data_IF_169717764099
#
_entry.id   IF_169717764099
#
_cell.length_a   1.000
_cell.length_b   1.000
_cell.length_c   1.000
_cell.angle_alpha   90.00
_cell.angle_beta   90.00
_cell.angle_gamma   90.00
#
_symmetry.space_group_name_H-M   'P 1'
#
loop_
_entity.id
_entity.type
_entity.pdbx_description
1 polymer ?
#
# COMPACT_ATOMS: atom_id res chain seq x y z
N UNK A 1 3.19 -31.08 -25.36
CA UNK A 1 2.95 -29.74 -24.49
C UNK A 1 2.99 -29.96 -23.45
N UNK A 2 4.49 -29.61 -22.69
CA UNK A 2 4.97 -29.50 -21.51
C UNK A 2 4.22 -28.65 -20.28
N UNK A 3 3.64 -28.55 -19.35
CA UNK A 3 3.53 -27.53 -18.05
C UNK A 3 4.77 -26.06 -17.75
N UNK A 4 4.42 -25.63 -17.88
CA UNK A 4 5.29 -24.27 -17.40
C UNK A 4 5.90 -24.59 -15.95
N UNK A 5 7.21 -24.53 -15.59
CA UNK A 5 7.86 -24.96 -14.32
C UNK A 5 7.17 -23.50 -13.13
N UNK A 6 7.04 -24.33 -11.47
CA UNK A 6 6.44 -23.93 -10.62
C UNK A 6 7.30 -22.66 -10.27
N UNK A 7 7.14 -21.37 -9.81
CA UNK A 7 8.32 -20.63 -9.21
C UNK A 7 8.20 -20.58 -7.78
N UNK A 8 8.15 -21.76 -7.07
CA UNK A 8 7.96 -22.06 -5.26
C UNK A 8 8.92 -23.34 -5.11
N UNK A 9 10.24 -23.72 -5.57
CA UNK A 9 11.15 -24.12 -4.48
C UNK A 9 12.01 -23.79 -3.93
N UNK A 10 12.26 -24.10 -3.17
CA UNK A 10 13.23 -23.44 -1.79
C UNK A 10 14.31 -24.00 -2.16
N UNK A 11 15.88 -22.95 -2.15
CA UNK A 11 17.15 -23.39 -2.17
C UNK A 11 17.62 -23.52 -1.01
N UNK A 12 18.29 -24.17 -0.68
CA UNK A 12 18.56 -25.22 0.64
C UNK A 12 19.82 -25.88 0.59
N UNK A 13 21.08 -25.30 0.83
CA UNK A 13 22.24 -25.97 1.49
C UNK A 13 23.49 -25.35 1.30
N UNK A 14 23.71 -24.72 2.29
CA UNK A 14 24.78 -25.20 3.53
C UNK A 14 26.31 -25.19 3.06
N UNK A 15 26.94 -24.52 3.48
CA UNK A 15 28.68 -24.66 3.79
C UNK A 15 29.12 -23.72 4.49
N UNK A 16 29.32 -23.89 5.98
CA UNK A 16 30.47 -24.31 6.69
C UNK A 16 31.88 -23.82 6.64
N UNK A 17 32.47 -22.96 7.69
CA UNK A 17 33.83 -23.07 8.52
C UNK A 17 34.66 -22.53 7.84
N UNK A 18 35.06 -21.81 8.70
CA UNK A 18 36.86 -20.66 8.20
C UNK A 18 37.08 -19.92 9.29
N UNK A 19 37.97 -20.10 10.41
CA UNK A 19 38.48 -19.52 11.27
C UNK A 19 39.92 -18.31 11.06
N UNK A 20 39.78 -17.40 12.07
CA UNK A 20 41.14 -16.36 11.51
C UNK A 20 40.92 -14.98 12.61
N UNK A 21 41.76 -14.83 13.85
CA UNK A 21 41.42 -13.47 15.16
C UNK A 21 42.80 -12.48 14.11
N UNK A 22 42.57 -11.80 14.87
CA UNK A 22 43.74 -10.32 15.07
C UNK A 22 42.97 -9.32 15.87
N UNK A 23 44.16 -8.91 16.88
CA UNK A 23 43.55 -8.05 17.92
C UNK A 23 44.04 -6.64 17.43
N UNK A 24 43.91 -5.55 17.90
CA UNK A 24 44.00 -4.09 17.76
C UNK A 24 42.91 -3.30 18.68
N UNK A 25 43.43 -2.78 19.61
CA UNK A 25 43.68 -1.84 20.75
C UNK A 25 44.18 -0.44 19.84
N UNK A 26 43.77 0.16 19.75
CA UNK A 26 43.96 1.62 19.64
C UNK A 26 43.15 2.58 20.40
N UNK A 27 42.89 3.31 21.48
CA UNK A 27 42.85 4.22 22.08
C UNK A 27 43.18 5.40 21.47
N UNK A 28 42.68 6.44 21.00
CA UNK A 28 43.09 8.25 20.82
C UNK A 28 41.64 9.28 21.17
N UNK A 29 41.32 9.80 22.15
CA UNK A 29 40.52 10.71 22.35
C UNK A 29 41.30 11.97 21.72
N UNK A 30 40.06 12.66 21.04
CA UNK A 30 40.31 13.86 20.28
C UNK A 30 38.98 14.58 20.81
N UNK A 31 39.63 15.63 21.72
CA UNK A 31 38.55 16.32 22.03
C UNK A 31 38.60 17.53 20.90
N UNK A 32 37.12 17.80 20.12
CA UNK A 32 36.73 18.41 19.80
C UNK A 32 35.35 18.71 19.69
N UNK A 33 34.78 19.61 20.33
CA UNK A 33 32.90 19.64 20.02
C UNK A 33 32.62 20.57 19.08
N UNK A 34 32.67 19.56 18.23
CA UNK A 34 31.80 20.30 16.98
C UNK A 34 30.40 19.82 17.79
N UNK A 35 28.98 20.75 18.58
CA UNK A 35 27.88 20.15 18.74
C UNK A 35 27.24 19.71 17.55
N UNK A 36 27.01 18.31 17.83
CA UNK A 36 26.45 17.39 16.67
C UNK A 36 25.25 17.78 16.11
N UNK A 37 25.50 18.13 15.12
CA UNK A 37 24.12 19.02 14.36
C UNK A 37 23.22 17.54 13.64
N UNK A 38 23.95 16.69 13.83
CA UNK A 38 23.46 15.21 13.31
C UNK A 38 22.92 14.79 14.42
N UNK A 39 23.15 14.96 15.62
CA UNK A 39 22.65 14.42 16.96
C UNK A 39 21.23 15.68 17.51
N UNK A 40 21.45 16.60 16.80
CA UNK A 40 20.30 17.99 17.22
C UNK A 40 19.14 17.23 16.84
N UNK A 41 18.37 17.02 17.93
CA UNK A 41 16.21 16.83 17.58
C UNK A 41 16.49 18.22 16.38
N UNK A 42 15.65 18.05 15.81
CA UNK A 42 15.17 19.33 14.60
C UNK A 42 13.90 19.84 15.71
N UNK A 43 14.20 21.14 15.52
CA UNK A 43 13.65 22.41 16.42
C UNK A 43 11.79 22.43 15.23
N UNK A 44 11.78 21.86 14.64
CA UNK A 44 10.38 21.75 13.52
C UNK A 44 10.33 20.00 13.17
N UNK A 45 9.74 19.34 13.54
CA UNK A 45 9.49 17.78 13.27
C UNK A 45 8.59 17.99 12.09
N UNK A 46 9.31 17.91 10.89
CA UNK A 46 8.47 18.13 9.54
C UNK A 46 8.99 15.86 9.01
N UNK A 47 7.50 15.70 9.53
CA UNK A 47 7.66 14.25 9.01
C UNK A 47 7.12 14.39 7.65
N UNK A 48 8.32 14.21 6.61
CA UNK A 48 7.96 14.07 5.15
C UNK A 48 7.86 12.40 4.94
N UNK A 49 7.45 11.53 5.38
CA UNK A 49 7.63 10.24 4.99
C UNK A 49 6.04 9.94 4.60
N UNK A 50 5.69 10.35 3.59
CA UNK A 50 4.64 9.84 2.34
C UNK A 50 4.84 8.37 1.96
N UNK A 51 4.60 7.43 2.44
CA UNK A 51 4.36 5.97 1.66
C UNK A 51 3.09 5.80 0.99
N UNK A 52 2.85 4.80 0.13
CA UNK A 52 2.37 4.23 -1.00
C UNK A 52 2.45 3.15 -1.71
N UNK A 53 1.30 2.62 -2.20
CA UNK A 53 0.96 1.29 -2.67
C UNK A 53 0.20 1.74 -3.80
N UNK A 54 0.69 1.78 -4.97
CA UNK A 54 -0.55 2.41 -6.58
C UNK A 54 -0.81 1.49 -7.35
N UNK A 55 -1.82 1.35 -8.35
CA UNK A 55 -1.95 0.13 -8.78
C UNK A 55 -2.45 -1.04 -8.64
N UNK A 56 -2.94 -1.19 -7.07
CA UNK A 56 -3.54 -2.19 -6.91
C UNK A 56 -5.02 -2.44 -7.69
N UNK A 57 -4.86 -3.47 -8.34
CA UNK A 57 -5.78 -3.84 -9.40
C UNK A 57 -6.75 -5.21 -8.38
N UNK A 58 -8.39 -4.62 -8.17
CA UNK A 58 -9.23 -5.95 -7.91
C UNK A 58 -10.31 -5.64 -8.19
N UNK A 59 -11.33 -6.75 -8.21
CA UNK A 59 -12.71 -6.71 -8.77
C UNK A 59 -13.32 -6.96 -7.81
N UNK A 60 -13.96 -5.31 -7.60
CA UNK A 60 -15.08 -5.31 -5.65
C UNK A 60 -16.55 -5.21 -6.31
N UNK A 61 -17.02 -5.42 -5.16
CA UNK A 61 -18.74 -5.63 -5.36
C UNK A 61 -18.99 -4.18 -4.96
N UNK A 62 -19.88 -3.29 -5.58
CA UNK A 62 -20.28 -1.87 -5.66
C UNK A 62 -21.99 -2.21 -5.38
N UNK A 63 -22.19 -1.71 -4.54
CA UNK A 63 -23.65 -0.98 -3.82
C UNK A 63 -24.68 -0.14 -5.24
N UNK A 64 -24.67 -0.11 -5.86
CA UNK A 64 -24.93 0.79 -7.13
C UNK A 64 -26.40 1.00 -7.87
N UNK A 65 -27.46 2.09 -7.90
CA UNK A 65 -28.38 2.13 -8.25
C UNK A 65 -29.21 0.90 -7.11
N UNK A 66 -28.78 0.38 -6.48
CA UNK A 66 -29.74 0.05 -5.53
C UNK A 66 -29.81 -1.84 -5.73
N UNK A 67 -28.50 -2.27 -6.38
CA UNK A 67 -28.12 -3.50 -6.97
C UNK A 67 -26.64 -3.11 -6.33
N UNK A 68 -26.13 -4.44 -6.14
CA UNK A 68 -24.56 -5.21 -5.96
C UNK A 68 -24.47 -5.23 -7.88
N UNK A 69 -23.45 -4.91 -8.10
CA UNK A 69 -22.69 -4.96 -8.86
C UNK A 69 -20.89 -4.88 -8.96
N UNK A 70 -20.28 -5.45 -9.96
CA UNK A 70 -19.07 -5.91 -9.87
C UNK A 70 -18.30 -5.07 -10.90
N UNK A 71 -17.14 -4.68 -10.35
CA UNK A 71 -16.39 -3.21 -10.48
C UNK A 71 -15.16 -3.65 -10.79
N UNK A 72 -14.39 -3.31 -11.89
CA UNK A 72 -12.73 -3.14 -12.16
C UNK A 72 -11.98 -2.53 -11.06
N UNK A 73 -11.56 -2.25 -10.32
CA UNK A 73 -11.25 -1.10 -9.48
C UNK A 73 -9.81 -1.37 -9.17
N UNK A 74 -9.23 0.08 -9.88
CA UNK A 74 -7.80 0.39 -9.01
C UNK A 74 -7.66 1.17 -8.18
N UNK A 75 -6.76 0.44 -7.28
CA UNK A 75 -6.89 1.20 -5.91
C UNK A 75 -5.42 1.81 -5.64
N UNK A 76 -5.45 3.34 -5.14
CA UNK A 76 -4.39 3.75 -4.47
C UNK A 76 -4.01 4.07 -3.08
N UNK A 77 -3.56 3.76 -2.16
CA UNK A 77 -3.08 4.21 -0.34
C UNK A 77 -2.24 4.80 -0.28
N UNK A 78 -2.26 5.61 0.23
CA UNK A 78 -0.49 6.74 1.00
C UNK A 78 -0.95 6.62 2.13
N UNK A 79 -0.38 6.82 3.23
CA UNK A 79 -0.21 7.42 4.53
C UNK A 79 1.08 8.24 4.94
N UNK A 80 1.16 8.80 5.80
CA UNK A 80 1.87 10.00 6.75
C UNK A 80 2.24 8.77 7.48
N UNK A 81 3.92 8.45 7.68
CA UNK A 81 4.16 8.02 8.72
C UNK A 81 5.05 9.08 10.09
N UNK A 82 4.32 8.78 11.14
CA UNK A 82 5.28 9.28 12.46
C UNK A 82 6.45 9.42 12.57
N UNK A 83 7.49 10.11 12.85
CA UNK A 83 8.65 10.87 12.86
C UNK A 83 9.71 9.30 14.10
N UNK A 84 9.07 7.99 14.57
CA UNK A 84 9.47 7.44 15.36
C UNK A 84 9.25 5.76 14.29
N UNK A 85 8.80 6.17 13.40
CA UNK A 85 8.33 4.81 12.21
C UNK A 85 9.19 4.88 10.80
N UNK A 86 10.13 5.68 10.95
CA UNK A 86 11.44 5.66 10.00
C UNK A 86 12.30 4.49 10.32
N UNK A 87 11.63 3.47 9.51
CA UNK A 87 13.02 2.34 9.30
C UNK A 87 12.46 0.70 9.93
N UNK A 88 11.33 0.85 10.36
CA UNK A 88 10.96 -0.64 10.54
C UNK A 88 9.86 -0.76 9.83
N UNK A 89 10.16 -1.92 8.73
CA UNK A 89 8.90 -2.68 7.83
C UNK A 89 8.78 -2.25 6.63
N UNK A 90 9.17 -1.50 5.84
CA UNK A 90 9.46 -0.63 4.80
C UNK A 90 9.03 -1.71 3.68
N UNK A 91 10.06 -2.81 3.84
CA UNK A 91 9.99 -4.02 2.48
C UNK A 91 8.75 -5.22 2.88
N UNK A 92 7.57 -4.38 3.90
CA UNK A 92 6.37 -5.17 3.78
C UNK A 92 5.27 -4.53 3.98
N UNK A 93 6.13 -3.31 4.02
CA UNK A 93 4.72 -2.05 3.98
C UNK A 93 3.38 -2.28 2.91
N UNK A 94 3.81 -2.67 1.61
CA UNK A 94 2.94 -2.68 0.21
C UNK A 94 1.92 -4.43 0.48
N UNK A 95 2.89 -5.05 1.16
CA UNK A 95 1.83 -6.09 1.64
C UNK A 95 1.14 -5.93 3.08
N UNK A 96 1.22 -5.50 3.79
CA UNK A 96 0.52 -5.06 4.76
C UNK A 96 -1.24 -4.18 4.51
N UNK A 97 -0.44 -3.15 3.37
CA UNK A 97 -1.23 -2.17 3.39
C UNK A 97 -2.39 -3.25 2.24
N UNK A 98 -1.97 -4.44 1.40
CA UNK A 98 -2.25 -5.10 0.26
C UNK A 98 -3.12 -6.03 0.93
N UNK A 99 -3.27 -6.68 1.98
CA UNK A 99 -3.60 -7.62 3.17
C UNK A 99 -5.01 -6.67 3.66
N UNK A 100 -4.33 -5.12 4.22
CA UNK A 100 -5.75 -4.40 4.59
C UNK A 100 -7.08 -4.44 3.84
N UNK A 101 -6.40 -3.74 2.60
CA UNK A 101 -7.29 -3.85 1.56
C UNK A 101 -8.31 -5.02 1.24
N UNK A 102 -7.69 -6.47 1.28
CA UNK A 102 -8.29 -7.39 0.63
C UNK A 102 -9.09 -8.23 1.62
N UNK A 103 -8.95 -7.58 2.92
CA UNK A 103 -9.85 -8.00 4.20
C UNK A 103 -11.25 -6.88 4.22
N UNK A 104 -11.09 -5.83 3.89
CA UNK A 104 -12.48 -4.67 3.89
C UNK A 104 -12.97 -5.36 2.45
N UNK A 105 -12.61 -5.51 1.46
CA UNK A 105 -12.85 -5.60 0.00
C UNK A 105 -13.96 -7.28 0.42
N UNK A 106 -13.42 -7.98 1.45
CA UNK A 106 -14.35 -9.51 1.21
C UNK A 106 -15.51 -9.46 2.32
N UNK A 107 -15.32 -8.41 3.28
CA UNK A 107 -16.47 -7.84 4.41
C UNK A 107 -17.55 -7.90 3.73
N UNK A 108 -18.31 -6.74 3.07
CA UNK A 108 -19.88 -6.56 2.42
C UNK A 108 -19.75 -5.86 1.28
N UNK A 109 -20.38 -5.37 0.87
CA UNK A 109 -20.69 -4.65 -0.41
C UNK A 109 -21.04 -3.14 -0.13
N UNK A 110 -19.86 -2.28 -0.60
CA UNK A 110 -20.01 -0.32 -0.23
C UNK A 110 -19.88 0.30 -1.53
N UNK A 111 -20.71 1.40 -1.19
CA UNK A 111 -20.24 2.15 -2.30
C UNK A 111 -19.23 2.92 -2.03
N UNK A 112 -18.47 3.11 -3.03
CA UNK A 112 -16.84 3.74 -2.89
C UNK A 112 -16.30 4.12 -2.16
N UNK A 113 -16.99 5.52 -2.00
CA UNK A 113 -16.23 6.22 -1.04
C UNK A 113 -16.63 5.71 0.62
N UNK A 114 -17.29 4.55 1.23
CA UNK A 114 -17.21 3.77 2.06
C UNK A 114 -16.00 2.71 2.05
N UNK A 115 -16.34 2.16 1.31
CA UNK A 115 -15.12 0.97 1.33
C UNK A 115 -13.73 1.77 0.82
N UNK A 116 -13.30 3.41 0.28
CA UNK A 116 -11.99 4.08 0.46
C UNK A 116 -11.94 4.47 2.31
N UNK A 117 -13.23 5.00 2.54
CA UNK A 117 -12.78 5.40 4.00
C UNK A 117 -12.78 3.86 5.02
N UNK A 118 -13.28 2.64 5.15
CA UNK A 118 -12.81 1.53 5.57
C UNK A 118 -11.62 1.09 5.48
N UNK A 119 -10.85 0.89 4.10
CA UNK A 119 -9.58 1.04 3.85
C UNK A 119 -8.51 1.46 4.41
N UNK A 120 -8.81 3.22 4.60
CA UNK A 120 -8.13 4.55 4.97
C UNK A 120 -7.82 4.29 6.25
N UNK A 121 -9.19 3.54 7.42
CA UNK A 121 -9.07 3.60 8.75
C UNK A 121 -8.24 2.47 9.37
N UNK A 122 -8.24 1.46 8.42
CA UNK A 122 -7.38 -0.13 8.71
C UNK A 122 -6.22 0.08 8.60
N UNK A 123 -5.87 0.58 7.36
CA UNK A 123 -4.54 0.94 7.15
C UNK A 123 -3.84 2.25 8.16
N UNK A 124 -4.69 2.69 8.62
CA UNK A 124 -4.15 4.11 9.34
C UNK A 124 -4.09 3.49 10.71
N UNK A 125 -4.66 2.66 11.27
CA UNK A 125 -4.87 1.69 12.54
C UNK A 125 -3.94 0.64 12.43
N UNK A 126 -3.62 -0.07 11.45
CA UNK A 126 -2.76 -0.53 11.35
C UNK A 126 -1.12 -0.61 11.10
N UNK A 127 -0.80 0.54 10.65
CA UNK A 127 0.50 1.32 10.42
C UNK A 127 0.83 2.60 11.82
N UNK A 128 -0.39 2.41 12.54
CA UNK A 128 -0.38 3.86 13.06
C UNK A 128 0.18 4.97 12.77
N UNK A 129 -0.45 5.59 11.63
CA UNK A 129 0.18 6.39 10.98
C UNK A 129 -0.66 7.53 11.12
N UNK A 130 -0.04 8.77 10.84
CA UNK A 130 -0.97 10.23 11.60
C UNK A 130 -2.37 10.37 10.40
N UNK A 131 -2.02 9.92 9.44
CA UNK A 131 -3.00 9.81 8.36
C UNK A 131 -2.27 8.91 6.59
N UNK A 132 -3.77 8.29 6.74
CA UNK A 132 -4.05 7.58 5.35
C UNK A 132 -5.33 8.01 4.49
N UNK A 133 -4.73 7.89 3.14
CA UNK A 133 -5.38 8.57 2.00
C UNK A 133 -5.68 7.66 1.21
N UNK A 134 -6.83 6.58 0.94
CA UNK A 134 -7.24 5.81 -0.33
C UNK A 134 -7.91 6.70 -1.18
N UNK A 135 -7.68 6.43 -2.53
CA UNK A 135 -8.29 6.52 -3.94
C UNK A 135 -8.86 5.11 -4.33
N UNK A 136 -9.94 5.13 -4.88
CA UNK A 136 -10.40 3.96 -5.90
C UNK A 136 -10.92 4.63 -7.21
N UNK A 137 -10.79 4.39 -8.34
CA UNK A 137 -10.64 4.55 -9.57
C UNK A 137 -11.70 2.65 -10.37
N UNK A 138 -13.28 2.88 -9.91
CA UNK A 138 -13.64 1.73 -10.11
C UNK A 138 -14.07 1.68 -11.86
N UNK A 139 -14.01 0.84 -12.82
CA UNK A 139 -14.40 1.07 -13.78
C UNK A 139 -15.65 -0.07 -14.05
N UNK A 140 -16.89 0.24 -14.58
CA UNK A 140 -17.90 -0.34 -14.88
C UNK A 140 -18.65 -0.10 -16.16
N UNK A 141 -19.19 -1.33 -17.04
CA UNK A 141 -20.56 -1.20 -18.60
C UNK A 141 -21.00 -0.36 -17.84
N UNK A 142 -21.96 0.23 -18.32
CA UNK A 142 -22.83 0.50 -17.95
C UNK A 142 -24.08 0.34 -19.76
N UNK A 143 -25.43 -0.33 -19.72
CA UNK A 143 -25.82 -0.34 -21.11
C UNK A 143 -26.55 0.73 -21.48
N UNK A 144 -26.31 1.24 -22.72
CA UNK A 144 -26.52 2.59 -23.43
C UNK A 144 -27.55 2.14 -24.87
N UNK A 145 -28.52 3.43 -25.08
CA UNK A 145 -28.93 3.11 -26.40
C UNK A 145 -28.30 3.91 -27.32
N UNK A 146 -27.88 3.82 -28.35
CA UNK A 146 -27.06 4.59 -29.92
C UNK A 146 -28.16 5.67 -29.80
N UNK A 147 -27.69 7.26 -29.95
CA UNK A 147 -28.86 8.31 -30.28
C UNK A 147 -29.02 8.04 -31.92
N UNK A 148 -28.79 7.21 -32.43
CA UNK A 148 -29.27 7.73 -34.02
C UNK A 148 -30.00 6.25 -34.10
N UNK A 149 -29.53 5.20 -34.08
CA UNK A 149 -29.76 3.88 -34.61
C UNK A 149 -30.69 2.94 -33.24
N UNK A 150 -30.45 3.49 -31.95
CA UNK A 150 -31.49 2.99 -31.04
C UNK A 150 -31.32 1.59 -30.66
N UNK A 151 -30.11 1.06 -31.60
CA UNK A 151 -29.68 -0.44 -31.01
C UNK A 151 -28.98 -0.49 -29.22
N UNK A 152 -28.88 -1.26 -28.47
CA UNK A 152 -28.17 -1.46 -27.29
C UNK A 152 -26.53 -1.65 -27.88
N UNK A 153 -25.93 -0.19 -26.97
CA UNK A 153 -24.41 -0.05 -26.71
C UNK A 153 -24.08 -0.02 -25.16
N UNK A 154 -22.77 -0.75 -24.93
CA UNK A 154 -22.19 -0.91 -23.60
C UNK A 154 -21.08 0.82 -23.79
N UNK A 155 -20.45 0.97 -22.68
CA UNK A 155 -20.09 2.12 -22.26
C UNK A 155 -19.28 2.06 -20.98
N UNK A 156 -17.76 2.34 -21.09
CA UNK A 156 -17.07 2.04 -19.86
C UNK A 156 -17.14 3.57 -19.02
N UNK A 157 -17.67 3.19 -17.97
CA UNK A 157 -18.10 4.36 -16.63
C UNK A 157 -16.57 4.10 -15.94
N UNK A 158 -16.35 5.54 -14.88
CA UNK A 158 -15.80 5.07 -14.39
C UNK A 158 -15.96 5.85 -12.70
N UNK A 159 -16.25 5.42 -11.63
CA UNK A 159 -16.38 6.05 -10.51
C UNK A 159 -15.37 5.67 -9.89
N UNK A 160 -15.66 6.93 -8.60
CA UNK A 160 -14.02 7.59 -8.03
C UNK A 160 -14.72 7.68 -6.70
N UNK A 161 -13.77 6.59 -5.75
CA UNK A 161 -14.49 6.96 -4.45
C UNK A 161 -12.86 7.58 -3.77
N UNK A 162 -12.79 8.08 -2.59
CA UNK A 162 -11.87 8.46 -1.93
C UNK A 162 -12.13 8.99 -0.62
N UNK A 163 -11.04 8.74 0.42
CA UNK A 163 -11.12 9.11 2.16
C UNK A 163 -9.76 9.11 2.76
N UNK A 164 -10.29 9.83 3.40
CA UNK A 164 -9.17 10.53 4.49
C UNK A 164 -9.02 10.38 5.82
#
# INVERSE_FOLDING_TARGET
>A
MSPPPDPRAPLLERALAGTGALAGTSALAGTGGSDDVQARRPSAHLSLSRVGVTGVEKVIRIQANGSEQLFYAELECFVDLGPQQKGAHMSRFPEVVGEAIDEVILEEAFNAETLAAHIAERVRDRQEALRAEVTIAARYPEHKRSPVTGSPTQEIYTLYGSAV
#
